data_IF_483098762149
#
_entry.id   IF_483098762149
#
_cell.length_a   1.000
_cell.length_b   1.000
_cell.length_c   1.000
_cell.angle_alpha   90.00
_cell.angle_beta   90.00
_cell.angle_gamma   90.00
#
_symmetry.space_group_name_H-M   'P 1'
#
loop_
_entity.id
_entity.type
_entity.pdbx_description
1 polymer ?
#
# COMPACT_ATOMS: atom_id res chain seq x y z
N UNK A 1 20.83 88.30 -29.22
CA UNK A 1 21.24 89.87 -28.73
C UNK A 1 22.55 89.51 -27.89
N UNK A 2 23.30 90.29 -27.95
CA UNK A 2 24.62 90.88 -27.35
C UNK A 2 25.55 90.19 -27.01
N UNK A 3 26.64 90.47 -27.19
CA UNK A 3 27.95 91.12 -27.37
C UNK A 3 28.63 90.97 -26.23
N UNK A 4 29.90 90.35 -26.26
CA UNK A 4 31.20 91.93 -25.46
C UNK A 4 32.17 90.78 -24.47
N UNK A 5 33.47 90.74 -24.32
CA UNK A 5 34.03 91.37 -25.11
C UNK A 5 35.73 90.36 -24.28
N UNK A 6 36.71 90.48 -25.44
CA UNK A 6 37.84 90.27 -24.86
C UNK A 6 38.28 91.44 -24.43
N UNK A 7 39.52 91.00 -23.41
CA UNK A 7 40.76 91.87 -23.75
C UNK A 7 42.25 90.62 -23.78
N UNK A 8 42.73 90.61 -24.59
CA UNK A 8 44.17 90.86 -24.51
C UNK A 8 45.39 90.93 -23.60
N UNK A 9 46.09 90.18 -23.40
CA UNK A 9 47.20 90.20 -23.09
C UNK A 9 48.54 89.21 -23.74
N UNK A 10 48.37 89.55 -24.83
CA UNK A 10 49.93 89.06 -25.31
C UNK A 10 51.26 89.35 -24.73
N UNK A 11 51.95 88.73 -25.07
CA UNK A 11 53.53 88.78 -25.02
C UNK A 11 54.15 88.48 -23.98
N UNK A 12 55.07 87.56 -24.46
CA UNK A 12 56.41 87.16 -23.08
C UNK A 12 56.36 85.94 -22.62
N UNK A 13 56.31 84.78 -23.59
CA UNK A 13 57.39 83.41 -23.18
C UNK A 13 57.42 82.34 -24.93
N UNK A 14 58.56 83.52 -25.78
CA UNK A 14 58.96 83.07 -26.83
C UNK A 14 60.45 83.48 -26.51
N UNK A 15 60.88 82.42 -25.50
CA UNK A 15 62.50 82.60 -25.81
C UNK A 15 62.83 81.43 -24.42
N UNK A 16 63.15 80.39 -24.96
CA UNK A 16 64.08 79.52 -24.08
C UNK A 16 63.97 78.26 -24.91
N UNK A 17 64.01 77.77 -26.06
CA UNK A 17 63.90 76.28 -26.59
C UNK A 17 65.26 76.75 -27.74
N UNK A 18 66.57 76.54 -27.84
CA UNK A 18 67.14 75.15 -28.87
C UNK A 18 69.06 75.56 -27.76
N UNK A 19 69.13 74.28 -27.72
CA UNK A 19 70.66 73.87 -28.64
C UNK A 19 69.89 71.93 -28.63
N UNK A 20 69.35 72.15 -29.73
CA UNK A 20 69.86 70.68 -30.77
C UNK A 20 70.96 70.57 -31.11
N UNK A 21 72.22 70.00 -30.44
CA UNK A 21 73.48 69.47 -30.59
C UNK A 21 73.42 68.44 -31.45
N UNK A 22 73.75 69.29 -33.23
CA UNK A 22 73.38 67.62 -34.31
C UNK A 22 74.39 66.35 -33.26
N UNK A 23 73.43 65.08 -33.45
CA UNK A 23 73.89 64.12 -32.84
C UNK A 23 74.12 63.58 -34.61
N UNK A 24 76.16 63.09 -34.55
CA UNK A 24 76.05 62.48 -35.92
C UNK A 24 75.10 61.31 -36.18
N UNK A 25 74.60 61.05 -37.24
CA UNK A 25 73.81 59.93 -37.92
C UNK A 25 74.02 58.61 -37.72
N UNK A 26 75.17 58.43 -37.31
CA UNK A 26 75.76 57.25 -36.83
C UNK A 26 75.64 56.48 -35.33
N UNK A 27 75.31 57.75 -34.24
CA UNK A 27 74.64 57.63 -33.09
C UNK A 27 73.22 57.20 -32.73
N UNK A 28 72.83 58.42 -33.98
CA UNK A 28 70.93 57.85 -33.93
C UNK A 28 70.95 56.43 -34.34
N UNK A 29 71.53 55.86 -35.58
CA UNK A 29 71.49 54.28 -35.78
C UNK A 29 71.96 53.34 -34.87
N UNK A 30 72.91 53.63 -33.65
CA UNK A 30 73.16 52.92 -32.79
C UNK A 30 72.40 53.23 -31.65
N UNK A 31 71.51 54.44 -31.59
CA UNK A 31 70.72 53.99 -30.71
C UNK A 31 69.19 53.99 -31.16
N UNK A 32 69.20 53.45 -32.20
CA UNK A 32 67.63 52.85 -32.38
C UNK A 32 68.10 51.11 -32.56
N UNK A 33 69.05 50.99 -32.86
CA UNK A 33 69.71 49.66 -32.82
C UNK A 33 69.66 48.49 -31.98
N UNK A 34 69.89 49.55 -30.67
CA UNK A 34 69.99 49.19 -29.15
C UNK A 34 68.46 49.02 -28.67
N UNK A 35 67.88 50.40 -28.89
CA UNK A 35 66.52 50.27 -28.60
C UNK A 35 65.60 49.05 -29.23
N UNK A 36 65.65 48.59 -30.88
CA UNK A 36 65.02 47.80 -31.13
C UNK A 36 65.40 45.97 -30.48
N UNK A 37 66.90 46.16 -30.02
CA UNK A 37 67.17 44.94 -29.61
C UNK A 37 67.04 44.59 -27.92
N UNK A 38 66.51 46.14 -27.24
CA UNK A 38 65.74 45.98 -26.24
C UNK A 38 64.21 45.48 -25.73
N UNK A 39 63.55 46.46 -26.70
CA UNK A 39 62.23 45.57 -27.73
C UNK A 39 62.49 44.40 -27.66
N UNK A 40 62.93 43.86 -28.86
CA UNK A 40 62.91 42.26 -29.06
C UNK A 40 63.97 41.55 -27.83
N UNK A 41 64.72 41.47 -27.11
CA UNK A 41 64.98 41.71 -26.11
C UNK A 41 63.52 40.89 -24.82
N UNK A 42 63.10 42.47 -24.45
CA UNK A 42 61.81 42.29 -23.53
C UNK A 42 60.76 41.95 -24.35
N UNK A 43 60.33 41.66 -25.27
CA UNK A 43 59.27 40.97 -26.40
C UNK A 43 59.55 39.43 -26.17
N UNK A 44 61.08 38.79 -26.23
CA UNK A 44 61.34 37.36 -25.93
C UNK A 44 61.39 37.13 -24.48
N UNK A 45 61.78 38.27 -23.53
CA UNK A 45 61.33 38.14 -22.16
C UNK A 45 59.84 37.55 -22.05
N UNK A 46 58.72 38.67 -22.33
CA UNK A 46 57.79 38.06 -22.59
C UNK A 46 56.88 37.26 -22.87
N UNK A 47 57.23 36.56 -24.19
CA UNK A 47 56.91 34.99 -24.60
C UNK A 47 57.58 33.78 -23.53
N UNK A 48 58.54 34.22 -23.21
CA UNK A 48 59.27 33.07 -22.43
C UNK A 48 58.48 32.71 -21.03
N UNK A 49 58.25 34.05 -20.67
CA UNK A 49 57.18 34.41 -19.10
C UNK A 49 56.07 34.21 -19.14
N UNK A 50 55.57 34.45 -19.93
CA UNK A 50 54.03 33.91 -20.79
C UNK A 50 53.53 32.29 -20.94
N UNK A 51 54.38 31.56 -19.36
CA UNK A 51 53.79 29.96 -19.42
C UNK A 51 52.17 30.22 -19.17
N UNK A 52 51.27 29.57 -19.85
CA UNK A 52 49.98 29.24 -19.54
C UNK A 52 50.19 28.63 -18.13
N UNK A 53 48.60 29.32 -17.46
CA UNK A 53 48.18 29.36 -15.98
C UNK A 53 48.64 27.81 -15.91
N UNK A 54 49.07 26.88 -15.31
CA UNK A 54 48.49 25.54 -14.91
C UNK A 54 47.24 25.42 -14.40
N UNK A 55 46.37 25.34 -15.55
CA UNK A 55 45.22 24.44 -14.66
C UNK A 55 45.02 23.82 -13.87
N UNK A 56 44.77 23.96 -12.49
CA UNK A 56 45.09 23.03 -11.62
C UNK A 56 43.43 22.27 -12.33
N UNK A 57 43.36 21.29 -12.90
CA UNK A 57 41.73 20.58 -12.83
C UNK A 57 41.62 20.36 -11.80
N UNK A 58 40.07 20.37 -11.16
CA UNK A 58 39.43 19.56 -9.78
C UNK A 58 39.59 17.99 -9.78
N UNK A 59 39.83 17.55 -9.10
CA UNK A 59 40.17 16.39 -8.37
C UNK A 59 37.93 15.94 -8.34
N UNK A 60 37.85 15.02 -8.72
CA UNK A 60 36.62 14.91 -8.29
C UNK A 60 36.34 13.20 -8.35
N UNK A 61 35.42 12.93 -7.37
CA UNK A 61 35.69 11.48 -7.22
C UNK A 61 34.03 10.68 -8.72
N UNK A 62 34.13 9.86 -9.03
CA UNK A 62 33.62 9.07 -9.71
C UNK A 62 33.27 7.51 -9.95
N UNK A 63 31.89 7.64 -9.84
CA UNK A 63 31.93 5.81 -10.05
C UNK A 63 31.16 5.70 -11.29
N UNK A 64 31.15 3.99 -11.85
CA UNK A 64 30.63 3.46 -12.95
C UNK A 64 29.03 3.62 -12.60
N UNK A 65 28.24 4.07 -13.43
CA UNK A 65 26.72 3.51 -13.82
C UNK A 65 26.54 1.73 -13.22
N UNK A 66 25.82 1.67 -12.39
CA UNK A 66 25.26 -0.18 -12.46
C UNK A 66 24.23 0.07 -12.54
N UNK A 67 23.79 -1.23 -13.11
CA UNK A 67 22.00 -1.75 -13.48
C UNK A 67 22.29 -2.98 -12.19
N UNK A 68 21.06 -2.86 -12.04
CA UNK A 68 20.42 -3.90 -10.74
C UNK A 68 18.89 -3.76 -10.98
N UNK A 69 18.58 -5.28 -10.06
CA UNK A 69 17.41 -5.90 -9.94
C UNK A 69 16.64 -4.66 -8.95
N UNK A 70 15.67 -4.26 -9.00
CA UNK A 70 15.43 -3.22 -8.43
C UNK A 70 13.89 -3.78 -7.38
N UNK A 71 13.50 -3.44 -6.43
CA UNK A 71 12.35 -3.96 -5.93
C UNK A 71 11.92 -2.39 -5.12
N UNK A 72 10.24 -2.02 -5.66
CA UNK A 72 10.07 -0.74 -5.12
C UNK A 72 8.94 -1.29 -3.86
N UNK A 73 9.19 -0.45 -3.15
CA UNK A 73 8.39 -0.72 -1.73
C UNK A 73 7.47 0.54 -1.11
N UNK A 74 6.07 0.60 -0.67
CA UNK A 74 5.35 1.17 -0.15
C UNK A 74 5.36 1.22 1.03
N UNK A 75 5.11 2.25 2.07
CA UNK A 75 4.98 1.64 3.50
C UNK A 75 3.39 2.59 3.51
N UNK A 76 3.00 1.76 4.38
CA UNK A 76 1.72 1.97 5.37
C UNK A 76 1.57 1.77 6.27
N UNK A 77 0.74 2.50 6.96
CA UNK A 77 0.33 1.76 8.62
C UNK A 77 -1.25 1.44 7.97
N UNK A 78 -0.92 -0.20 9.09
CA UNK A 78 -2.51 -1.04 9.00
C UNK A 78 -2.91 -1.29 9.63
N UNK A 79 -4.00 -1.54 9.39
CA UNK A 79 -4.92 -2.39 10.99
C UNK A 79 -5.04 -3.38 10.52
N UNK A 80 -4.87 -4.30 11.52
CA UNK A 80 -4.94 -5.85 11.57
C UNK A 80 -7.00 -6.28 11.80
N UNK A 81 -7.57 -6.80 11.03
CA UNK A 81 -8.86 -7.41 11.75
C UNK A 81 -8.82 -9.15 11.16
N UNK A 82 -9.73 -9.90 11.84
CA UNK A 82 -9.86 -11.22 11.97
C UNK A 82 -10.24 -11.28 10.84
N UNK A 83 -10.12 -12.55 10.23
CA UNK A 83 -11.07 -13.45 8.79
C UNK A 83 -12.44 -13.35 9.17
N UNK A 84 -12.76 -13.83 10.65
CA UNK A 84 -14.40 -13.75 10.52
C UNK A 84 -14.72 -13.17 11.73
N UNK A 85 -15.43 -12.20 12.48
CA UNK A 85 -15.63 -12.02 13.00
C UNK A 85 -17.97 -11.88 13.48
N UNK A 86 -17.53 -12.78 14.58
CA UNK A 86 -19.17 -13.05 14.77
C UNK A 86 -20.14 -13.20 15.99
N UNK A 87 -20.78 -12.10 16.20
CA UNK A 87 -21.44 -12.21 17.40
C UNK A 87 -22.36 -13.35 17.81
N UNK A 88 -21.97 -14.06 18.89
CA UNK A 88 -23.49 -14.92 18.97
C UNK A 88 -24.39 -14.13 19.87
N UNK A 89 -25.53 -14.31 19.64
CA UNK A 89 -26.63 -13.00 20.36
C UNK A 89 -27.83 -14.00 20.32
N UNK A 90 -28.83 -14.20 21.30
CA UNK A 90 -29.74 -14.74 21.21
C UNK A 90 -30.79 -14.54 21.00
N UNK A 91 -31.62 -15.70 20.59
CA UNK A 91 -32.74 -15.45 19.06
C UNK A 91 -34.06 -15.69 19.91
N UNK A 92 -34.10 -15.89 21.35
CA UNK A 92 -35.57 -16.14 22.02
C UNK A 92 -34.85 -15.50 23.47
N UNK A 93 -36.09 -15.61 24.25
CA UNK A 93 -36.12 -14.94 25.77
C UNK A 93 -36.01 -16.02 26.43
N UNK A 94 -35.25 -15.51 27.21
CA UNK A 94 -35.19 -16.82 28.38
C UNK A 94 -34.21 -16.63 29.69
N UNK A 95 -34.03 -17.27 30.78
CA UNK A 95 -33.02 -17.03 31.91
C UNK A 95 -31.66 -18.11 30.86
N UNK A 96 -30.93 -17.16 30.99
CA UNK A 96 -29.55 -18.04 30.69
C UNK A 96 -29.19 -19.21 31.98
N UNK A 97 -29.51 -20.56 31.15
CA UNK A 97 -29.43 -21.63 32.03
C UNK A 97 -27.47 -21.95 32.44
N UNK A 98 -26.72 -21.81 31.15
CA UNK A 98 -25.32 -22.81 31.19
C UNK A 98 -25.02 -21.96 29.75
N UNK A 99 -23.72 -22.29 30.41
CA UNK A 99 -22.42 -21.95 29.29
C UNK A 99 -21.56 -23.50 29.41
N UNK A 100 -21.07 -23.79 28.01
CA UNK A 100 -19.99 -24.68 27.99
C UNK A 100 -19.17 -24.76 28.03
N UNK A 101 -18.54 -23.77 27.33
CA UNK A 101 -16.57 -23.19 27.07
C UNK A 101 -16.07 -22.44 28.19
N UNK A 102 -15.07 -22.56 28.02
CA UNK A 102 -13.86 -21.51 29.16
C UNK A 102 -13.88 -20.10 27.64
N UNK A 103 -13.86 -19.27 28.44
CA UNK A 103 -13.23 -17.83 27.98
C UNK A 103 -11.84 -18.24 26.98
N UNK A 104 -12.07 -17.60 26.28
CA UNK A 104 -10.36 -17.34 25.50
C UNK A 104 -9.77 -18.31 25.05
N UNK A 105 -10.81 -19.85 24.70
CA UNK A 105 -10.66 -21.07 23.84
C UNK A 105 -10.76 -21.28 22.70
N UNK A 106 -10.37 -21.92 22.32
CA UNK A 106 -10.82 -22.62 21.05
C UNK A 106 -12.40 -23.47 21.06
N UNK A 107 -12.99 -22.85 20.03
CA UNK A 107 -14.46 -23.64 19.43
C UNK A 107 -13.89 -24.04 18.39
N UNK A 108 -15.33 -25.11 18.14
CA UNK A 108 -15.50 -25.72 16.71
C UNK A 108 -17.19 -24.72 16.39
N UNK A 109 -16.85 -24.94 14.92
CA UNK A 109 -18.65 -24.67 14.27
C UNK A 109 -19.60 -25.93 14.89
N UNK A 110 -20.80 -25.44 15.36
CA UNK A 110 -21.94 -26.43 15.56
C UNK A 110 -21.60 -26.45 17.30
N UNK A 111 -20.82 -26.09 17.82
CA UNK A 111 -20.27 -26.56 19.00
C UNK A 111 -21.73 -25.35 20.06
N UNK A 112 -21.92 -26.27 20.75
CA UNK A 112 -23.30 -25.45 21.81
C UNK A 112 -22.42 -24.63 23.14
N UNK A 113 -22.57 -23.14 22.98
CA UNK A 113 -22.03 -22.33 23.85
C UNK A 113 -23.07 -21.88 25.13
N UNK A 114 -24.41 -21.52 24.73
CA UNK A 114 -25.09 -21.37 25.81
C UNK A 114 -26.26 -22.50 25.54
N UNK A 115 -26.74 -22.50 26.88
CA UNK A 115 -28.23 -22.83 26.79
C UNK A 115 -29.34 -22.01 27.66
N UNK A 116 -30.43 -21.53 27.10
CA UNK A 116 -31.60 -20.88 27.73
C UNK A 116 -31.93 -21.89 27.56
N UNK A 117 -32.97 -21.61 29.20
CA UNK A 117 -34.54 -22.37 29.62
C UNK A 117 -34.90 -22.53 28.48
N UNK A 118 -35.23 -23.98 28.04
CA UNK A 118 -35.51 -24.80 26.91
C UNK A 118 -37.31 -25.07 27.61
N UNK A 119 -38.08 -24.68 28.95
CA UNK A 119 -38.70 -25.61 29.93
C UNK A 119 -40.46 -25.03 28.65
N UNK A 120 -40.50 -23.65 28.88
CA UNK A 120 -41.57 -23.07 28.17
C UNK A 120 -40.95 -23.63 26.59
N UNK A 121 -40.41 -23.52 25.67
CA UNK A 121 -40.49 -23.96 24.37
C UNK A 121 -40.63 -25.65 24.30
N UNK A 122 -40.18 -26.13 25.07
CA UNK A 122 -40.73 -27.94 25.01
C UNK A 122 -42.16 -27.95 25.22
N UNK A 123 -42.77 -27.30 26.33
CA UNK A 123 -44.19 -27.31 26.52
C UNK A 123 -44.79 -26.69 25.31
N UNK A 124 -44.33 -26.09 24.19
CA UNK A 124 -45.06 -25.62 23.29
C UNK A 124 -44.83 -26.15 22.19
N UNK A 125 -43.63 -26.98 22.03
CA UNK A 125 -43.38 -28.64 21.03
C UNK A 125 -44.32 -29.40 21.40
N UNK A 126 -44.53 -29.80 22.27
CA UNK A 126 -45.61 -31.24 23.43
C UNK A 126 -46.68 -30.81 22.63
N UNK A 127 -47.19 -29.06 23.08
CA UNK A 127 -48.82 -29.17 22.41
C UNK A 127 -48.96 -29.08 20.95
N UNK A 128 -47.92 -28.67 20.15
CA UNK A 128 -47.90 -28.61 18.90
C UNK A 128 -47.80 -29.52 18.48
N UNK A 129 -47.04 -30.89 18.83
CA UNK A 129 -47.32 -32.28 18.64
C UNK A 129 -48.70 -32.78 18.62
N UNK A 130 -49.37 -32.45 19.95
CA UNK A 130 -50.72 -32.88 20.02
C UNK A 130 -51.80 -32.60 19.64
N UNK A 131 -51.96 -31.22 18.69
CA UNK A 131 -52.22 -30.79 17.64
C UNK A 131 -52.24 -31.58 16.72
N UNK A 132 -51.41 -32.01 16.03
CA UNK A 132 -51.11 -32.71 15.24
C UNK A 132 -51.51 -34.27 14.86
N UNK A 133 -51.29 -34.61 15.90
CA UNK A 133 -51.95 -35.70 15.97
C UNK A 133 -53.75 -35.66 16.04
N UNK A 134 -54.26 -34.97 16.77
CA UNK A 134 -56.05 -34.58 16.59
C UNK A 134 -56.07 -34.41 15.33
N UNK A 135 -55.31 -33.32 13.96
CA UNK A 135 -55.50 -33.36 12.83
C UNK A 135 -55.28 -34.73 11.85
N UNK A 136 -54.56 -35.43 12.23
CA UNK A 136 -54.46 -36.43 11.87
C UNK A 136 -55.16 -37.49 11.87
N UNK A 137 -55.70 -37.63 13.22
CA UNK A 137 -56.79 -38.36 13.82
C UNK A 137 -58.21 -38.36 12.63
N UNK A 138 -58.20 -36.69 12.48
CA UNK A 138 -59.05 -36.19 11.78
C UNK A 138 -59.49 -36.47 10.80
N UNK A 139 -57.92 -36.35 9.57
CA UNK A 139 -57.97 -36.81 8.42
C UNK A 139 -58.36 -37.94 8.41
N UNK A 140 -57.76 -39.21 8.75
CA UNK A 140 -57.95 -40.44 8.60
C UNK A 140 -59.45 -41.17 8.92
N UNK A 141 -60.05 -39.97 9.81
CA UNK A 141 -61.85 -39.70 10.37
C UNK A 141 -62.56 -39.88 8.97
N UNK A 142 -62.23 -38.68 7.73
CA UNK A 142 -62.44 -38.01 6.88
C UNK A 142 -62.05 -39.10 5.46
N UNK A 143 -60.62 -39.47 5.43
CA UNK A 143 -60.45 -40.28 4.80
C UNK A 143 -61.38 -41.78 4.33
N UNK A 144 -61.69 -42.75 5.79
CA UNK A 144 -62.45 -43.39 5.75
C UNK A 144 -63.85 -43.17 5.60
N UNK A 145 -64.56 -42.08 6.34
CA UNK A 145 -65.86 -41.69 5.46
C UNK A 145 -65.83 -41.57 4.01
N UNK A 146 -64.95 -40.86 3.22
CA UNK A 146 -64.63 -40.59 1.85
C UNK A 146 -64.94 -42.50 0.80
N UNK A 147 -63.85 -42.74 1.67
CA UNK A 147 -63.66 -44.46 1.15
C UNK A 147 -65.08 -45.50 1.17
N UNK A 148 -66.05 -45.15 1.88
CA UNK A 148 -67.13 -45.50 1.93
C UNK A 148 -68.52 -45.25 0.99
N UNK A 149 -68.35 -43.72 1.42
CA UNK A 149 -69.13 -43.16 0.42
C UNK A 149 -68.76 -43.14 -1.19
N UNK A 150 -68.11 -43.11 -1.76
CA UNK A 150 -67.02 -43.47 -3.06
C UNK A 150 -67.93 -44.47 -3.78
N UNK A 151 -67.71 -45.96 -3.09
CA UNK A 151 -68.50 -46.77 -3.96
C UNK A 151 -69.29 -47.15 -3.71
N UNK A 152 -70.58 -46.42 -2.58
CA UNK A 152 -72.00 -46.51 -2.33
C UNK A 152 -72.40 -45.72 -3.95
N UNK A 153 -71.58 -44.47 -4.08
CA UNK A 153 -72.23 -43.81 -5.13
C UNK A 153 -71.73 -44.39 -6.35
N UNK A 154 -70.86 -45.10 -6.71
CA UNK A 154 -70.29 -45.98 -8.02
C UNK A 154 -71.98 -47.23 -8.08
N UNK A 155 -72.44 -46.82 -7.02
CA UNK A 155 -73.49 -48.34 -7.07
C UNK A 155 -74.59 -47.56 -6.98
N UNK A 156 -74.83 -46.33 -7.35
CA UNK A 156 -75.88 -45.60 -7.21
C UNK A 156 -77.03 -45.55 -5.96
N UNK A 157 -76.27 -45.68 -4.57
CA UNK A 157 -76.80 -46.00 -3.23
C UNK A 157 -76.40 -44.81 -2.54
N UNK A 158 -75.66 -43.43 -2.95
CA UNK A 158 -75.46 -41.98 -2.73
C UNK A 158 -75.74 -41.26 -3.61
N UNK A 159 -75.78 -39.95 -2.75
CA UNK A 159 -76.27 -38.56 -3.85
C UNK A 159 -74.53 -38.10 -4.12
N UNK A 160 -74.58 -37.74 -5.62
CA UNK A 160 -73.63 -36.88 -5.43
C UNK A 160 -73.02 -35.63 -4.60
N UNK A 161 -74.54 -35.00 -4.11
CA UNK A 161 -73.90 -33.95 -3.01
C UNK A 161 -72.97 -34.61 -1.87
N UNK A 162 -73.38 -36.28 -1.36
CA UNK A 162 -72.76 -36.77 -0.51
C UNK A 162 -71.35 -36.98 -0.66
N UNK A 163 -70.94 -37.86 -1.42
CA UNK A 163 -69.65 -37.97 -2.63
C UNK A 163 -68.75 -35.77 -2.21
N UNK A 164 -69.55 -34.98 -3.31
CA UNK A 164 -68.69 -33.79 -2.82
C UNK A 164 -68.10 -33.34 -2.07
N UNK A 165 -69.34 -33.24 -0.63
CA UNK A 165 -68.97 -33.25 0.63
C UNK A 165 -67.79 -33.81 1.51
N UNK A 166 -68.35 -35.64 1.37
CA UNK A 166 -67.03 -36.46 1.65
C UNK A 166 -65.50 -36.25 1.32
N UNK A 167 -65.64 -36.01 0.30
CA UNK A 167 -64.33 -35.09 -0.67
C UNK A 167 -63.54 -33.87 0.06
N UNK A 168 -64.88 -32.71 -0.25
CA UNK A 168 -64.46 -31.44 0.71
C UNK A 168 -64.06 -31.72 2.10
N UNK A 169 -64.63 -32.73 2.97
CA UNK A 169 -64.47 -32.66 4.04
C UNK A 169 -62.81 -33.57 4.74
N UNK A 170 -62.55 -34.42 3.43
CA UNK A 170 -61.30 -34.81 3.40
C UNK A 170 -60.22 -34.01 3.05
N UNK A 171 -60.38 -33.12 2.21
CA UNK A 171 -59.13 -32.23 1.84
C UNK A 171 -59.14 -31.55 2.54
N UNK A 172 -60.40 -30.84 3.35
CA UNK A 172 -60.00 -30.21 4.10
C UNK A 172 -59.30 -30.11 5.31
N UNK A 173 -59.46 -31.42 5.87
CA UNK A 173 -59.19 -32.32 7.03
C UNK A 173 -57.14 -32.92 6.81
N UNK A 174 -56.82 -32.66 5.25
CA UNK A 174 -55.67 -33.16 5.17
C UNK A 174 -55.20 -31.32 4.44
N UNK A 175 -55.76 -30.18 4.61
CA UNK A 175 -54.82 -29.10 4.97
C UNK A 175 -54.76 -28.49 6.56
N UNK A 176 -55.78 -29.19 7.45
CA UNK A 176 -55.56 -28.59 8.73
C UNK A 176 -54.68 -29.87 9.14
N UNK A 177 -53.89 -31.10 8.73
CA UNK A 177 -52.74 -31.88 8.74
C UNK A 177 -51.49 -30.51 8.75
N UNK A 178 -51.89 -30.09 7.62
CA UNK A 178 -50.45 -29.31 6.94
C UNK A 178 -50.16 -28.09 7.49
N UNK A 179 -51.15 -27.33 8.28
CA UNK A 179 -51.16 -26.44 9.27
C UNK A 179 -50.35 -26.37 10.62
N UNK A 180 -50.96 -27.62 10.86
CA UNK A 180 -50.52 -28.56 12.67
C UNK A 180 -48.64 -28.93 12.06
N UNK A 181 -48.37 -28.93 11.32
CA UNK A 181 -47.57 -29.77 10.63
C UNK A 181 -45.77 -28.46 10.62
N UNK A 182 -46.74 -27.40 9.49
CA UNK A 182 -45.92 -25.90 9.69
C UNK A 182 -46.02 -25.41 11.29
N UNK A 183 -46.87 -25.34 12.38
CA UNK A 183 -46.63 -25.53 13.53
C UNK A 183 -45.75 -25.61 14.16
N UNK A 184 -46.00 -26.80 14.24
CA UNK A 184 -44.96 -28.37 14.72
C UNK A 184 -43.57 -27.83 14.52
N UNK A 185 -43.51 -27.80 13.44
CA UNK A 185 -41.76 -27.17 12.84
C UNK A 185 -41.33 -25.55 13.19
N UNK A 186 -42.38 -25.24 13.13
CA UNK A 186 -42.03 -23.42 13.74
C UNK A 186 -41.59 -23.30 15.23
N UNK A 187 -42.26 -24.50 16.31
CA UNK A 187 -42.15 -24.57 18.09
C UNK A 187 -40.81 -25.50 17.93
N UNK A 188 -40.42 -26.41 16.97
CA UNK A 188 -39.49 -27.06 17.13
C UNK A 188 -38.04 -26.02 16.51
N UNK A 189 -38.01 -25.44 15.40
CA UNK A 189 -37.09 -24.10 15.37
C UNK A 189 -36.52 -23.47 16.34
N UNK A 190 -37.68 -23.06 16.99
CA UNK A 190 -37.88 -21.84 18.40
C UNK A 190 -37.17 -22.91 19.18
N UNK A 191 -37.20 -23.62 19.55
CA UNK A 191 -36.92 -25.02 20.98
C UNK A 191 -35.02 -25.12 20.30
N UNK A 192 -34.88 -24.67 19.13
CA UNK A 192 -33.57 -25.15 18.44
C UNK A 192 -32.94 -23.87 19.53
N UNK A 193 -33.70 -22.49 19.01
CA UNK A 193 -32.91 -21.93 19.27
C UNK A 193 -32.14 -21.31 20.88
N UNK A 194 -32.73 -22.60 21.84
CA UNK A 194 -32.11 -22.23 23.28
C UNK A 194 -31.27 -22.76 23.12
N UNK A 195 -30.45 -23.74 22.24
CA UNK A 195 -29.37 -23.84 22.16
C UNK A 195 -28.25 -23.20 21.71
N UNK A 196 -27.62 -22.47 22.05
CA UNK A 196 -27.21 -21.62 21.11
C UNK A 196 -25.33 -22.29 20.70
N UNK A 197 -25.65 -22.04 19.12
CA UNK A 197 -24.09 -22.93 18.58
C UNK A 197 -23.57 -21.76 17.89
N UNK A 198 -22.12 -21.83 17.90
CA UNK A 198 -21.10 -21.04 17.17
C UNK A 198 -21.16 -21.75 15.82
N UNK A 199 -21.43 -20.38 15.04
CA UNK A 199 -21.92 -20.76 13.69
C UNK A 199 -20.49 -21.13 12.68
N UNK A 200 -19.41 -20.45 13.53
CA UNK A 200 -18.04 -20.62 13.11
C UNK A 200 -17.05 -21.49 14.09
N UNK A 201 -16.24 -21.79 13.41
CA UNK A 201 -14.93 -22.44 14.49
C UNK A 201 -13.69 -20.70 14.45
N UNK A 202 -13.69 -21.17 15.84
CA UNK A 202 -12.55 -19.61 16.12
C UNK A 202 -12.22 -19.57 17.97
N UNK A 203 -11.83 -18.71 18.41
CA UNK A 203 -11.30 -18.12 19.31
C UNK A 203 -12.56 -17.52 19.95
N UNK A 204 -13.27 -17.64 21.36
CA UNK A 204 -14.24 -16.75 22.05
C UNK A 204 -13.92 -16.41 22.78
N UNK A 205 -14.65 -14.89 22.78
CA UNK A 205 -14.12 -13.78 24.14
C UNK A 205 -14.85 -13.96 25.15
N UNK A 206 -14.94 -13.25 26.11
CA UNK A 206 -15.24 -13.62 27.46
C UNK A 206 -16.64 -13.18 26.89
N UNK A 207 -17.75 -13.48 27.95
CA UNK A 207 -18.82 -13.76 28.10
C UNK A 207 -19.40 -12.26 28.50
N UNK A 208 -20.83 -11.78 27.63
CA UNK A 208 -21.11 -10.53 28.16
C UNK A 208 -22.27 -10.15 29.30
N UNK A 209 -22.81 -11.34 29.30
CA UNK A 209 -23.85 -11.91 30.65
C UNK A 209 -23.83 -12.70 31.23
N UNK A 210 -24.06 -13.07 32.36
CA UNK A 210 -24.02 -14.09 33.14
C UNK A 210 -24.92 -14.92 33.66
N UNK A 211 -24.93 -16.05 33.63
CA UNK A 211 -25.74 -16.98 33.96
C UNK A 211 -26.85 -16.84 35.07
N UNK A 212 -28.03 -17.33 34.54
CA UNK A 212 -29.05 -16.59 35.48
C UNK A 212 -29.90 -15.37 34.70
N UNK A 213 -29.23 -14.44 34.07
CA UNK A 213 -29.64 -13.22 33.01
C UNK A 213 -30.46 -13.53 32.35
N UNK A 214 -31.88 -12.56 32.41
CA UNK A 214 -32.71 -12.76 31.33
C UNK A 214 -32.27 -12.05 30.26
N UNK A 215 -32.37 -13.07 28.87
CA UNK A 215 -31.27 -12.48 27.46
C UNK A 215 -32.43 -12.80 26.53
N UNK A 216 -32.46 -11.85 25.83
CA UNK A 216 -33.37 -12.30 24.26
C UNK A 216 -33.06 -11.15 23.26
N UNK A 217 -33.95 -10.99 22.03
CA UNK A 217 -34.05 -10.08 20.96
C UNK A 217 -33.78 -8.55 21.38
N UNK A 218 -33.11 -7.66 20.98
CA UNK A 218 -32.26 -6.76 21.37
C UNK A 218 -31.17 -6.00 22.12
N UNK A 219 -31.77 -5.26 22.76
CA UNK A 219 -30.02 -4.73 23.64
C UNK A 219 -29.40 -6.00 24.33
N UNK A 220 -29.92 -6.60 25.01
CA UNK A 220 -29.35 -8.18 26.06
C UNK A 220 -29.21 -9.19 25.03
N UNK A 221 -29.31 -8.97 23.62
CA UNK A 221 -29.17 -10.22 22.71
C UNK A 221 -27.43 -10.44 22.70
N UNK A 222 -26.62 -10.00 22.47
CA UNK A 222 -25.27 -10.26 22.95
C UNK A 222 -24.93 -11.08 24.15
N UNK A 223 -24.49 -12.56 23.40
CA UNK A 223 -23.85 -13.32 24.86
C UNK A 223 -22.10 -13.23 24.58
N UNK A 224 -21.50 -13.58 23.77
CA UNK A 224 -20.40 -13.85 23.18
C UNK A 224 -19.78 -13.22 21.98
N UNK A 225 -18.42 -13.44 21.49
CA UNK A 225 -18.02 -12.92 20.25
C UNK A 225 -17.13 -14.41 19.80
N UNK A 226 -17.40 -14.85 18.74
CA UNK A 226 -15.71 -15.86 18.25
C UNK A 226 -15.42 -14.85 16.87
N UNK A 227 -14.09 -14.83 17.28
CA UNK A 227 -12.93 -14.78 16.06
C UNK A 227 -12.38 -15.60 15.86
N UNK A 228 -12.20 -15.79 14.22
CA UNK A 228 -11.26 -16.75 13.61
C UNK A 228 -10.61 -15.86 13.17
N UNK A 229 -8.64 -16.15 13.51
CA UNK A 229 -7.53 -15.28 13.63
C UNK A 229 -6.33 -16.11 13.12
N UNK A 230 -7.26 -17.47 12.40
CA UNK A 230 -5.44 -17.92 11.87
C UNK A 230 -5.18 -17.76 10.71
N UNK A 231 -6.65 -16.60 9.98
CA UNK A 231 -5.72 -16.10 8.84
C UNK A 231 -6.26 -14.64 9.40
N UNK A 232 -5.32 -13.56 9.10
CA UNK A 232 -5.94 -12.32 9.34
C UNK A 232 -6.05 -11.02 8.45
N UNK A 233 -6.75 -10.54 8.65
CA UNK A 233 -7.03 -9.27 6.58
C UNK A 233 -6.20 -8.08 7.44
N UNK A 234 -5.36 -7.62 6.44
CA UNK A 234 -4.68 -6.18 6.97
C UNK A 234 -5.29 -4.89 6.30
N UNK A 235 -5.91 -4.43 6.63
CA UNK A 235 -6.41 -3.38 6.04
C UNK A 235 -5.64 -1.70 5.99
N UNK A 236 -5.41 -1.29 4.85
CA UNK A 236 -4.39 0.19 4.76
C UNK A 236 -4.77 0.78 3.59
N UNK A 237 -4.26 2.09 4.29
CA UNK A 237 -4.63 3.15 2.83
C UNK A 237 -3.71 3.33 1.94
N UNK A 238 -3.94 3.58 0.96
CA UNK A 238 -3.15 3.68 -0.59
C UNK A 238 -3.39 4.88 -0.75
N UNK A 239 -2.30 5.80 -1.35
CA UNK A 239 -2.65 7.42 -2.22
C UNK A 239 -3.36 6.77 -3.54
N UNK A 240 -3.94 7.74 -4.28
CA UNK A 240 -4.59 7.68 -5.25
C UNK A 240 -3.39 7.71 -6.11
N UNK A 241 -2.24 8.68 -5.89
CA UNK A 241 -0.88 8.91 -6.79
C UNK A 241 -0.18 7.35 -6.78
N UNK A 242 0.04 7.09 -5.34
CA UNK A 242 1.23 6.00 -5.80
C UNK A 242 0.41 4.41 -6.69
N UNK A 243 -1.27 4.45 -6.77
CA UNK A 243 -2.07 3.77 -7.53
C UNK A 243 -1.91 3.47 -8.80
N UNK A 244 -1.86 5.20 -9.19
CA UNK A 244 -1.41 5.82 -10.56
C UNK A 244 -0.02 5.03 -10.92
N UNK A 245 0.90 5.58 -10.14
CA UNK A 245 2.47 5.16 -10.25
C UNK A 245 2.71 3.50 -10.80
N UNK A 246 1.73 2.78 -9.66
CA UNK A 246 1.80 0.92 -10.03
C UNK A 246 0.97 0.73 -11.07
N UNK A 247 -0.11 1.43 -11.87
CA UNK A 247 -0.76 1.34 -12.57
C UNK A 247 0.02 1.69 -14.02
N UNK A 248 0.60 2.70 -13.89
CA UNK A 248 1.51 3.18 -15.42
C UNK A 248 2.64 2.00 -15.80
N UNK A 249 2.78 1.54 -14.01
CA UNK A 249 3.84 0.12 -14.77
C UNK A 249 3.02 -1.28 -15.11
N UNK A 250 2.06 -1.48 -15.04
CA UNK A 250 0.58 -2.51 -15.20
C UNK A 250 0.75 -3.20 -14.22
N UNK A 251 0.82 -2.58 -13.20
CA UNK A 251 0.42 -3.41 -11.57
C UNK A 251 -0.74 -3.01 -11.12
N UNK A 252 -1.20 -4.10 -11.31
CA UNK A 252 -3.14 -3.92 -11.01
C UNK A 252 -2.61 -4.52 -9.75
N UNK A 253 -3.49 -3.58 -8.55
CA UNK A 253 -2.85 -4.04 -7.18
C UNK A 253 -4.44 -4.87 -7.03
N UNK A 254 -4.53 -5.79 -6.42
CA UNK A 254 -5.85 -6.28 -5.70
C UNK A 254 -6.40 -7.32 -7.56
N UNK A 255 -5.33 -7.37 -7.78
CA UNK A 255 -6.17 -8.43 -9.55
C UNK A 255 -4.66 -9.40 -9.42
N UNK A 256 -5.03 -10.64 -9.36
CA UNK A 256 -3.87 -11.61 -10.09
C UNK A 256 -4.15 -11.48 -11.78
N UNK A 257 -2.76 -11.48 -12.09
CA UNK A 257 -2.65 -11.07 -13.53
C UNK A 257 -1.55 -12.37 -13.83
N UNK A 258 -2.00 -13.51 -14.37
CA UNK A 258 -1.23 -14.46 -15.45
C UNK A 258 0.17 -14.21 -16.07
N UNK A 259 0.40 -12.96 -16.08
CA UNK A 259 1.41 -12.50 -17.07
C UNK A 259 2.42 -11.64 -16.57
N UNK A 260 2.36 -11.90 -15.39
CA UNK A 260 3.09 -11.40 -14.14
C UNK A 260 4.19 -12.40 -13.94
N UNK A 261 5.18 -12.16 -13.37
CA UNK A 261 6.15 -13.27 -13.12
C UNK A 261 6.19 -13.03 -11.59
N UNK A 262 5.89 -12.30 -10.88
CA UNK A 262 5.78 -11.83 -9.05
C UNK A 262 4.01 -11.14 -9.07
N UNK A 263 3.48 -11.32 -7.94
CA UNK A 263 2.58 -11.04 -7.11
C UNK A 263 2.91 -9.87 -6.12
N UNK A 264 1.79 -8.61 -5.84
CA UNK A 264 2.10 -7.83 -5.26
C UNK A 264 1.96 -8.45 -3.69
N UNK A 265 2.79 -8.82 -3.29
CA UNK A 265 2.76 -9.01 -1.86
C UNK A 265 3.02 -8.06 -0.67
N UNK A 266 2.30 -8.07 0.67
CA UNK A 266 2.34 -7.37 1.84
C UNK A 266 4.11 -8.24 2.88
N UNK A 267 4.54 -7.45 3.55
CA UNK A 267 5.18 -7.79 4.71
C UNK A 267 4.78 -7.03 5.75
N UNK A 268 4.79 -7.40 7.24
CA UNK A 268 4.49 -6.65 8.52
C UNK A 268 5.50 -6.43 9.22
N UNK A 269 5.81 -4.90 9.97
CA UNK A 269 6.38 -5.00 10.99
C UNK A 269 5.60 -4.87 12.22
N UNK A 270 5.93 -5.42 13.25
CA UNK A 270 4.88 -5.75 14.87
C UNK A 270 5.26 -4.25 15.35
N UNK A 271 4.41 -4.44 16.28
CA UNK A 271 4.76 -3.06 17.23
C UNK A 271 5.93 -3.06 17.66
N UNK A 272 6.99 -4.38 18.11
CA UNK A 272 8.01 -4.34 18.79
C UNK A 272 9.33 -4.08 17.74
N UNK A 273 9.02 -3.81 16.58
CA UNK A 273 9.99 -3.50 15.92
C UNK A 273 10.49 -4.90 14.83
N UNK A 274 10.15 -5.55 15.15
CA UNK A 274 10.41 -7.30 14.45
C UNK A 274 9.38 -7.33 13.52
N UNK A 275 10.21 -8.14 12.28
CA UNK A 275 9.78 -8.54 11.07
C UNK A 275 8.85 -9.65 11.17
N UNK A 276 7.58 -9.86 10.70
CA UNK A 276 6.55 -10.77 10.94
C UNK A 276 6.96 -11.95 9.99
N UNK A 277 7.33 -12.66 10.26
CA UNK A 277 7.66 -13.91 9.41
C UNK A 277 7.52 -14.59 7.65
N UNK A 278 5.68 -14.53 7.71
CA UNK A 278 5.11 -14.65 6.92
C UNK A 278 4.76 -13.45 5.71
N UNK A 279 4.34 -14.03 4.62
CA UNK A 279 3.80 -12.51 3.60
C UNK A 279 2.36 -12.95 3.89
N UNK A 280 1.78 -11.50 3.43
CA UNK A 280 0.49 -11.71 3.06
C UNK A 280 0.34 -11.19 1.60
N UNK A 281 -0.33 -11.87 0.37
CA UNK A 281 -0.92 -11.52 -0.42
C UNK A 281 -2.55 -10.33 -0.20
N UNK A 282 -2.33 -9.15 -1.57
CA UNK A 282 -3.20 -8.27 -1.66
C UNK A 282 -4.36 -8.91 -2.30
N UNK A 283 -5.31 -9.31 -1.44
CA UNK A 283 -6.95 -10.12 -2.28
C UNK A 283 -7.89 -8.31 -2.60
N UNK A 284 -7.29 -8.01 -2.56
CA UNK A 284 -8.89 -6.43 -2.77
C UNK A 284 -8.49 -4.78 -2.54
N UNK A 285 -8.77 -4.01 -3.47
CA UNK A 285 -8.62 -2.88 -3.35
C UNK A 285 -9.68 -2.17 -3.65
N UNK A 286 -10.22 -1.38 -2.86
CA UNK A 286 -11.33 -0.48 -3.31
C UNK A 286 -11.29 0.12 -4.14
N UNK A 287 -12.36 0.44 -5.32
CA UNK A 287 -12.58 0.74 -6.55
C UNK A 287 -12.97 2.25 -6.22
N UNK A 288 -13.18 2.80 -5.21
CA UNK A 288 -13.56 4.57 -4.79
C UNK A 288 -12.48 4.70 -3.70
N UNK A 289 -12.10 5.78 -3.76
CA UNK A 289 -11.28 6.54 -3.45
C UNK A 289 -11.99 7.74 -2.67
N UNK A 290 -11.93 7.74 -1.32
CA UNK A 290 -12.26 8.93 0.17
C UNK A 290 -11.91 9.83 -0.24
N UNK A 291 -12.82 11.11 -0.58
CA UNK A 291 -13.16 12.39 -1.14
C UNK A 291 -12.26 13.12 -0.47
N UNK A 292 -12.46 12.96 1.24
CA UNK A 292 -12.21 13.64 2.34
C UNK A 292 -10.40 13.15 2.61
N UNK A 293 -9.81 12.20 2.50
CA UNK A 293 -8.80 11.75 2.61
C UNK A 293 -7.60 11.77 1.48
N UNK A 294 -8.56 11.46 0.33
CA UNK A 294 -7.71 11.51 -1.10
C UNK A 294 -6.80 9.99 -1.33
N UNK A 295 -7.38 9.16 -0.26
CA UNK A 295 -6.68 7.77 -0.11
C UNK A 295 -7.83 6.94 -0.87
N UNK A 296 -7.39 5.46 -0.97
CA UNK A 296 -8.42 3.95 -0.64
C UNK A 296 -8.32 3.18 0.03
N UNK A 297 -8.68 2.11 0.48
CA UNK A 297 -8.46 0.73 1.37
C UNK A 297 -7.91 -0.20 0.66
N UNK A 298 -7.31 -1.08 0.60
CA UNK A 298 -6.52 -1.96 0.64
C UNK A 298 -6.24 -2.85 1.25
N UNK A 299 -6.54 -3.75 1.17
CA UNK A 299 -6.73 -5.10 2.12
C UNK A 299 -5.92 -6.64 1.51
N UNK A 300 -4.70 -6.80 2.40
CA UNK A 300 -4.22 -8.22 2.16
C UNK A 300 -4.64 -9.21 3.19
N UNK A 301 -4.77 -10.50 3.07
CA UNK A 301 -4.69 -11.22 3.19
C UNK A 301 -3.09 -12.43 3.50
N UNK A 302 -3.05 -12.34 5.15
CA UNK A 302 -1.94 -13.33 5.79
C UNK A 302 -2.22 -14.28 6.87
N UNK A 303 -1.94 -15.36 6.52
CA UNK A 303 -1.79 -16.19 7.70
C UNK A 303 -1.09 -16.16 9.44
N UNK A 304 -1.81 -16.37 10.22
CA UNK A 304 -1.68 -16.45 11.67
C UNK A 304 -1.51 -16.94 12.37
N UNK A 305 -0.71 -18.80 11.53
CA UNK A 305 -0.61 -19.76 12.84
C UNK A 305 -0.19 -19.77 14.03
N UNK A 306 0.69 -19.26 14.93
CA UNK A 306 1.15 -18.24 16.18
C UNK A 306 -0.09 -17.46 17.04
N UNK A 307 -0.56 -16.43 15.87
CA UNK A 307 -1.54 -15.54 16.30
C UNK A 307 -0.68 -14.37 17.14
N UNK A 308 0.39 -13.66 16.55
CA UNK A 308 0.91 -13.25 17.04
C UNK A 308 0.84 -11.81 16.29
N UNK A 309 -0.16 -11.72 14.89
CA UNK A 309 -1.02 -10.76 14.80
C UNK A 309 -2.23 -10.58 15.17
N UNK A 310 -2.71 -9.82 16.25
CA UNK A 310 -4.18 -9.32 17.06
C UNK A 310 -5.30 -8.73 16.50
N UNK A 311 -6.35 -9.08 16.09
CA UNK A 311 -7.47 -8.28 15.70
C UNK A 311 -7.62 -7.01 16.65
N UNK A 312 -7.29 -5.50 15.62
CA UNK A 312 -7.47 -4.71 16.41
C UNK A 312 -6.11 -3.87 16.10
N UNK A 313 -5.63 -4.47 16.05
CA UNK A 313 -3.53 -3.92 16.06
C UNK A 313 -3.52 -3.24 15.08
N UNK A 314 -2.64 -1.80 15.48
CA UNK A 314 -1.80 -1.06 14.45
C UNK A 314 -0.16 -2.10 13.73
N UNK A 315 -0.19 -1.97 12.82
CA UNK A 315 1.15 -2.63 12.19
C UNK A 315 1.78 -1.71 11.06
N UNK A 316 3.01 -1.60 10.66
CA UNK A 316 3.72 -0.89 9.87
C UNK A 316 3.57 -2.03 8.19
N UNK A 317 2.97 -1.34 7.56
CA UNK A 317 2.44 -2.47 6.25
C UNK A 317 3.63 -2.24 5.43
N UNK A 318 4.41 -3.02 4.79
CA UNK A 318 5.36 -2.72 3.33
C UNK A 318 4.70 -3.69 2.36
N UNK A 319 4.56 -3.26 0.94
CA UNK A 319 3.44 -3.53 -0.17
C UNK A 319 4.79 -3.90 -1.14
N UNK A 320 5.35 -4.75 -1.64
CA UNK A 320 5.76 -4.59 -2.83
C UNK A 320 4.56 -3.73 -4.21
N UNK A 321 5.53 -2.66 -4.21
CA UNK A 321 4.63 -2.11 -5.72
C UNK A 321 5.18 -2.30 -7.05
N UNK A 322 6.18 -2.81 -7.32
CA UNK A 322 7.03 -2.60 -8.47
C UNK A 322 8.42 -3.33 -8.43
N UNK A 323 8.93 -4.37 -9.36
CA UNK A 323 10.05 -5.24 -9.45
C UNK A 323 10.70 -4.62 -11.13
N UNK A 324 11.45 -3.85 -10.90
CA UNK A 324 12.52 -3.26 -12.01
C UNK A 324 13.76 -4.10 -12.14
N UNK A 325 13.72 -4.65 -13.58
CA UNK A 325 14.75 -5.49 -13.91
C UNK A 325 15.46 -4.60 -14.39
N UNK A 326 17.05 -5.09 -14.56
CA UNK A 326 18.18 -4.42 -15.10
C UNK A 326 18.15 -2.51 -14.79
N UNK A 327 17.50 -2.03 -13.55
CA UNK A 327 17.37 -0.38 -13.17
C UNK A 327 18.53 0.60 -13.62
N UNK A 328 18.77 1.21 -14.19
CA UNK A 328 19.67 2.48 -13.60
C UNK A 328 19.64 3.02 -12.50
N UNK A 329 20.55 2.42 -11.87
CA UNK A 329 20.75 3.14 -10.62
C UNK A 329 22.07 3.98 -9.91
N UNK A 330 22.15 5.22 -9.36
CA UNK A 330 23.00 6.01 -8.92
C UNK A 330 22.71 6.46 -7.67
N UNK A 331 23.87 6.70 -6.52
CA UNK A 331 24.12 7.19 -5.12
C UNK A 331 23.50 8.71 -4.99
N UNK A 332 22.29 8.26 -4.09
CA UNK A 332 21.27 9.88 -4.19
C UNK A 332 22.12 10.94 -3.95
N UNK A 333 23.18 11.12 -3.36
CA UNK A 333 24.35 12.19 -3.00
C UNK A 333 25.01 12.49 -3.98
N UNK A 334 25.18 11.70 -5.80
CA UNK A 334 24.74 12.37 -6.92
C UNK A 334 24.15 12.94 -7.65
N UNK A 335 22.85 13.57 -7.47
CA UNK A 335 21.89 14.22 -7.93
C UNK A 335 22.06 15.46 -7.32
N UNK A 336 21.80 16.30 -8.21
CA UNK A 336 21.70 17.74 -8.13
C UNK A 336 20.04 18.42 -7.97
N UNK A 337 19.23 18.58 -7.49
CA UNK A 337 18.00 19.04 -7.50
C UNK A 337 18.03 20.75 -7.59
N UNK A 338 17.80 21.20 -8.40
CA UNK A 338 17.30 22.42 -8.39
C UNK A 338 15.86 22.58 -9.49
N UNK A 339 15.36 23.89 -9.08
CA UNK A 339 13.86 24.43 -10.02
C UNK A 339 13.75 23.90 -10.97
N UNK A 340 14.59 23.47 -11.90
CA UNK A 340 13.89 22.94 -13.10
C UNK A 340 14.56 21.38 -13.83
N UNK A 341 14.56 20.62 -12.08
CA UNK A 341 14.42 19.32 -12.14
C UNK A 341 15.65 18.61 -11.74
N UNK A 342 16.07 17.44 -11.62
CA UNK A 342 17.60 16.67 -11.23
C UNK A 342 18.52 16.43 -12.38
N UNK A 343 19.89 16.63 -11.64
CA UNK A 343 20.83 16.50 -12.99
C UNK A 343 21.96 15.93 -12.24
N UNK A 344 22.83 15.23 -13.10
CA UNK A 344 23.86 14.72 -12.71
C UNK A 344 24.86 15.21 -13.36
N UNK A 345 26.22 15.15 -12.79
CA UNK A 345 27.55 15.38 -14.02
C UNK A 345 27.74 14.08 -14.54
N UNK A 346 27.94 13.67 -15.87
CA UNK A 346 28.29 12.38 -16.23
C UNK A 346 30.33 13.27 -16.63
N UNK A 347 30.81 11.85 -16.68
CA UNK A 347 32.66 12.29 -17.02
C UNK A 347 32.54 11.81 -18.53
N UNK A 348 33.13 11.81 -19.52
CA UNK A 348 33.02 11.43 -20.93
C UNK A 348 34.69 10.72 -21.02
N UNK A 349 34.92 10.45 -21.68
CA UNK A 349 36.01 9.65 -21.95
C UNK A 349 37.67 10.72 -22.17
N UNK A 350 36.85 11.61 -22.89
CA UNK A 350 37.64 12.92 -22.52
C UNK A 350 38.16 13.45 -21.48
N UNK A 351 37.46 13.14 -20.70
CA UNK A 351 37.86 13.95 -19.31
C UNK A 351 37.08 15.06 -19.21
N UNK A 352 36.02 15.29 -19.64
CA UNK A 352 35.12 16.50 -19.47
C UNK A 352 33.65 16.36 -18.63
N UNK A 353 33.00 17.22 -17.71
CA UNK A 353 32.47 17.31 -17.14
C UNK A 353 30.94 17.43 -17.86
N UNK A 354 29.82 16.72 -17.83
CA UNK A 354 28.85 16.89 -18.91
C UNK A 354 27.56 17.12 -18.06
N UNK A 355 27.21 17.91 -18.02
CA UNK A 355 26.06 18.61 -16.51
C UNK A 355 24.42 18.43 -17.51
N UNK A 356 24.24 16.84 -17.13
CA UNK A 356 22.75 16.11 -17.43
C UNK A 356 21.65 16.36 -16.54
N UNK A 357 20.33 16.62 -18.02
CA UNK A 357 18.93 16.64 -16.88
C UNK A 357 18.98 14.74 -16.84
N UNK A 358 18.23 14.02 -15.83
CA UNK A 358 18.08 13.00 -15.50
C UNK A 358 16.50 12.96 -14.90
N UNK A 359 15.55 12.79 -15.42
CA UNK A 359 14.24 11.75 -14.81
C UNK A 359 14.33 10.99 -13.75
N UNK A 360 14.17 11.19 -12.65
CA UNK A 360 14.58 10.59 -11.61
C UNK A 360 13.21 9.51 -11.15
N UNK A 361 13.62 8.42 -10.36
CA UNK A 361 12.36 7.28 -10.32
C UNK A 361 12.41 7.04 -9.27
N UNK A 362 12.17 6.43 -8.21
CA UNK A 362 11.91 6.01 -6.37
C UNK A 362 13.55 6.17 -6.01
N UNK A 363 13.80 6.38 -5.06
CA UNK A 363 14.71 6.45 -4.00
C UNK A 363 14.23 4.94 -3.22
N UNK A 364 15.74 4.73 -3.09
CA UNK A 364 15.95 3.37 -2.42
C UNK A 364 16.95 3.06 -1.69
N UNK A 365 16.63 3.42 -0.09
CA UNK A 365 17.79 3.79 0.58
C UNK A 365 18.52 5.11 0.44
N UNK A 366 19.73 4.40 0.28
CA UNK A 366 20.63 5.75 0.09
C UNK A 366 20.47 5.79 -1.97
N UNK A 367 20.28 5.16 -2.72
CA UNK A 367 20.03 5.21 -4.06
C UNK A 367 18.48 5.59 -4.68
N UNK A 368 19.21 6.43 -5.96
CA UNK A 368 17.47 6.49 -6.55
C UNK A 368 18.21 6.01 -7.76
N UNK A 369 16.77 5.61 -8.82
CA UNK A 369 16.91 4.77 -9.94
C UNK A 369 16.45 6.05 -10.98
N UNK A 370 17.39 5.92 -11.98
CA UNK A 370 17.12 6.94 -13.07
C UNK A 370 16.53 6.28 -14.47
N UNK A 371 15.35 6.70 -14.66
CA UNK A 371 14.13 6.76 -15.73
C UNK A 371 15.00 6.79 -17.22
N UNK A 372 15.42 8.02 -17.08
CA UNK A 372 16.21 8.53 -18.16
C UNK A 372 17.18 8.99 -18.36
N UNK A 373 17.99 9.47 -18.99
CA UNK A 373 18.99 10.55 -19.07
C UNK A 373 20.30 10.21 -19.11
N UNK A 374 21.00 8.53 -18.19
CA UNK A 374 21.79 8.11 -17.93
C UNK A 374 21.77 6.66 -19.02
N UNK A 375 22.90 6.18 -19.72
CA UNK A 375 23.15 5.13 -20.17
C UNK A 375 24.17 4.05 -19.37
N UNK A 376 24.23 3.01 -19.69
CA UNK A 376 24.80 1.63 -19.13
C UNK A 376 26.46 2.08 -19.03
N UNK A 377 26.76 1.94 -17.71
CA UNK A 377 28.59 2.00 -17.90
C UNK A 377 28.84 3.19 -18.09
N UNK A 378 28.49 4.53 -18.38
CA UNK A 378 28.88 6.01 -17.63
C UNK A 378 29.96 6.18 -16.46
N UNK A 379 30.27 7.47 -16.21
CA UNK A 379 31.07 7.56 -15.22
C UNK A 379 30.34 8.75 -14.85
N UNK A 380 30.13 8.43 -13.48
CA UNK A 380 28.96 9.83 -12.69
C UNK A 380 29.69 10.52 -11.68
N UNK A 381 29.63 11.94 -11.82
CA UNK A 381 30.28 12.21 -10.15
C UNK A 381 29.62 12.12 -9.38
N UNK A 382 30.06 11.67 -8.45
CA UNK A 382 29.67 11.17 -6.61
C UNK A 382 29.80 12.53 -5.41
N UNK A 383 31.08 12.63 -6.17
CA UNK A 383 31.80 14.29 -4.83
C UNK A 383 32.20 15.01 -5.35
N UNK A 384 32.20 16.29 -5.14
CA UNK A 384 33.27 17.53 -5.87
C UNK A 384 32.39 18.19 -7.15
N UNK A 385 31.23 18.08 -7.13
CA UNK A 385 30.51 18.76 -8.30
C UNK A 385 30.13 20.01 -8.34
N UNK A 386 29.67 20.74 -7.04
CA UNK A 386 30.07 21.79 -6.85
C UNK A 386 30.93 22.97 -7.29
N UNK A 387 32.15 22.22 -7.31
CA UNK A 387 33.17 22.86 -8.27
C UNK A 387 32.89 22.88 -9.48
N UNK A 388 32.03 21.88 -10.55
CA UNK A 388 32.30 21.60 -11.64
C UNK A 388 31.16 23.22 -12.40
N UNK A 389 31.35 23.01 -13.49
CA UNK A 389 30.46 23.90 -14.54
C UNK A 389 30.74 23.04 -15.71
N UNK A 390 29.74 23.03 -16.71
CA UNK A 390 29.43 21.92 -17.97
C UNK A 390 30.43 22.24 -19.00
N UNK A 391 31.10 21.38 -19.64
CA UNK A 391 31.74 21.15 -20.53
C UNK A 391 33.31 21.38 -19.82
N UNK A 392 33.63 21.25 -18.30
CA UNK A 392 35.13 21.58 -17.63
C UNK A 392 35.87 20.16 -17.44
N UNK A 393 37.38 20.78 -17.92
CA UNK A 393 38.02 19.65 -17.77
C UNK A 393 38.21 18.85 -16.44
N UNK A 394 38.59 18.09 -16.12
CA UNK A 394 38.41 17.48 -14.50
C UNK A 394 39.54 16.08 -14.97
N UNK A 395 39.94 16.05 -13.13
CA UNK A 395 40.97 14.59 -12.50
C UNK A 395 39.60 13.39 -12.13
N UNK A 396 39.36 12.60 -12.80
CA UNK A 396 38.44 12.19 -12.31
C UNK A 396 39.63 10.82 -11.53
N UNK A 397 39.11 10.08 -10.29
CA UNK A 397 39.55 9.31 -9.12
C UNK A 397 38.47 8.39 -8.59
N UNK A 398 38.74 7.07 -8.65
CA UNK A 398 37.51 6.37 -8.38
C UNK A 398 37.27 6.73 -7.07
N UNK A 399 36.14 6.44 -6.59
CA UNK A 399 34.94 6.94 -5.24
C UNK A 399 35.81 5.58 -4.78
N UNK A 400 36.64 5.30 -3.63
CA UNK A 400 36.75 4.40 -2.57
C UNK A 400 35.15 4.14 -2.29
N UNK A 401 35.32 2.64 -2.45
CA UNK A 401 34.24 1.63 -1.75
C UNK A 401 34.26 2.16 -0.24
N UNK A 402 32.74 3.14 -0.05
CA UNK A 402 32.29 2.62 1.75
C UNK A 402 32.12 1.75 1.80
N UNK A 403 32.74 1.19 2.90
CA UNK A 403 32.95 -0.01 3.64
C UNK A 403 31.08 -0.37 4.64
N UNK A 404 30.19 0.79 4.10
CA UNK A 404 28.71 0.44 4.80
C UNK A 404 27.92 -0.37 4.62
N UNK A 405 28.32 -1.17 3.14
CA UNK A 405 27.84 -2.40 3.09
C UNK A 405 27.91 -3.79 4.16
N UNK A 406 28.93 -3.47 5.19
CA UNK A 406 28.96 -5.14 5.56
C UNK A 406 28.32 -5.07 6.76
N UNK A 407 27.24 -3.86 7.27
CA UNK A 407 26.40 -4.59 8.80
C UNK A 407 25.45 -5.07 8.70
N UNK A 408 24.66 -5.59 7.52
CA UNK A 408 23.35 -6.08 7.36
C UNK A 408 23.37 -7.43 6.99
N UNK A 409 24.18 -8.42 6.83
CA UNK A 409 24.67 -9.23 6.59
C UNK A 409 24.96 -10.66 7.83
N UNK A 410 25.32 -10.02 8.66
CA UNK A 410 25.86 -10.40 9.71
C UNK A 410 25.03 -10.78 11.10
N UNK A 411 23.64 -11.00 10.78
CA UNK A 411 22.62 -11.59 11.77
C UNK A 411 21.53 -12.79 11.12
N UNK A 412 22.06 -13.35 10.80
CA UNK A 412 21.19 -14.70 10.07
C UNK A 412 21.86 -16.14 10.41
N UNK A 413 21.91 -16.18 11.38
CA UNK A 413 21.99 -17.65 12.38
C UNK A 413 21.05 -18.23 12.81
#
# INVERSE_FOLDING_TARGET
MKNKILPDSIGKYYDIINPIRRIPARAYRIAMAVIILAVAAALIIFLLNNKPPKTILPVIEVEPVVTEDVNVYGEYVGRVRAQQFVEIRARVEGYLEKMLFAEGTYINKGQTLFVIDPTIYRARVNKAKALLNKAKAHALKAERDLNRIKPLYEQNAASQLDLDNAIAAYEGAVADVVVCEADLTQAELTLGYTSVQSPISGYISERNVDIGTLVGPGSKSLLATVVKSDTVRIDFSMTALDYLRSKERNVNIGQRDSLRTWDPYVTVTLADGSKYPYRGLVDFADPQVDPKTGTFSVRAEMPNPARALLPGEFTKVTLLMDVRKNAVVVPSKALIIEKGGAYIYVVRPDSVAERRFVETGPEIGNKTVIERGLGNSEWIVVEGYHKLQHGMKVAPTAAKESDDDNTSSAKQD
#
